data_IF_652721810896
#
_entry.id   IF_652721810896
#
_cell.length_a   1.000
_cell.length_b   1.000
_cell.length_c   1.000
_cell.angle_alpha   90.00
_cell.angle_beta   90.00
_cell.angle_gamma   90.00
#
_symmetry.space_group_name_H-M   'P 1'
#
loop_
_entity.id
_entity.type
_entity.pdbx_description
1 polymer ?
#
# COMPACT_ATOMS: atom_id res chain seq x y z
N UNK A 1 -8.01 28.65 -69.46
CA UNK A 1 -6.43 28.15 -68.31
C UNK A 1 -6.73 30.05 -67.54
N UNK A 2 -6.62 30.07 -66.35
CA UNK A 2 -6.87 29.04 -65.90
C UNK A 2 -7.49 30.00 -64.44
N UNK A 3 -8.54 29.64 -64.08
CA UNK A 3 -9.65 30.79 -63.01
C UNK A 3 -9.10 30.13 -61.23
N UNK A 4 -8.24 31.22 -60.49
CA UNK A 4 -7.62 31.04 -59.34
C UNK A 4 -8.93 31.14 -58.56
N UNK A 5 -9.54 30.13 -57.85
CA UNK A 5 -10.57 30.65 -57.43
C UNK A 5 -10.17 30.57 -55.62
N UNK A 6 -10.35 31.71 -55.30
CA UNK A 6 -9.68 32.08 -53.80
C UNK A 6 -10.90 31.37 -52.96
N UNK A 7 -10.27 30.72 -52.21
CA UNK A 7 -11.10 29.93 -51.10
C UNK A 7 -10.54 31.10 -50.10
N UNK A 8 -11.91 31.77 -49.77
CA UNK A 8 -12.32 32.57 -48.49
C UNK A 8 -12.29 31.09 -47.76
N UNK A 9 -11.05 31.20 -46.69
CA UNK A 9 -10.40 30.24 -45.41
C UNK A 9 -11.62 30.79 -44.22
N UNK A 10 -12.75 30.31 -44.23
CA UNK A 10 -13.75 31.11 -43.04
C UNK A 10 -12.35 30.51 -41.93
N UNK A 11 -12.03 31.10 -40.94
CA UNK A 11 -11.35 30.94 -39.83
C UNK A 11 -12.79 30.91 -38.79
N UNK A 12 -12.91 29.34 -38.30
CA UNK A 12 -14.30 29.43 -37.59
C UNK A 12 -13.47 29.70 -35.72
N UNK A 13 -13.88 30.59 -35.54
CA UNK A 13 -13.86 31.24 -34.16
C UNK A 13 -13.42 29.83 -33.21
N UNK A 14 -12.40 29.32 -33.14
CA UNK A 14 -12.50 28.22 -31.90
C UNK A 14 -12.98 28.78 -31.24
N UNK A 15 -14.27 28.66 -30.51
CA UNK A 15 -14.64 29.14 -29.15
C UNK A 15 -13.74 28.64 -27.61
N UNK A 16 -12.84 28.93 -26.92
CA UNK A 16 -12.31 28.52 -26.08
C UNK A 16 -12.34 27.71 -24.57
N UNK A 17 -13.76 28.11 -24.51
CA UNK A 17 -14.61 27.16 -23.82
C UNK A 17 -15.55 26.19 -24.24
N UNK A 18 -15.47 26.09 -25.24
CA UNK A 18 -15.54 24.70 -26.39
C UNK A 18 -14.96 23.44 -25.94
N UNK A 19 -13.47 24.25 -26.37
CA UNK A 19 -12.52 23.38 -26.35
C UNK A 19 -12.01 22.97 -24.99
N UNK A 20 -12.02 24.09 -24.00
CA UNK A 20 -12.20 23.87 -22.50
C UNK A 20 -12.89 22.78 -21.81
N UNK A 21 -13.94 22.56 -22.43
CA UNK A 21 -15.14 21.34 -21.93
C UNK A 21 -14.81 20.41 -22.61
N UNK A 22 -14.91 20.31 -23.51
CA UNK A 22 -13.80 18.78 -24.32
C UNK A 22 -12.99 18.22 -23.40
N UNK A 23 -11.91 19.09 -23.34
CA UNK A 23 -10.41 18.57 -23.05
C UNK A 23 -11.04 17.97 -21.17
N UNK A 24 -11.71 18.98 -20.32
CA UNK A 24 -11.49 18.63 -18.69
C UNK A 24 -12.64 17.14 -19.03
N UNK A 25 -13.95 16.93 -19.85
CA UNK A 25 -14.94 15.53 -20.20
C UNK A 25 -13.75 14.64 -20.80
N UNK A 26 -12.42 14.77 -21.55
CA UNK A 26 -11.37 14.06 -21.85
C UNK A 26 -10.81 13.25 -20.81
N UNK A 27 -10.45 14.50 -20.00
CA UNK A 27 -9.42 14.20 -18.48
C UNK A 27 -10.37 13.43 -17.95
N UNK A 28 -11.74 13.32 -17.70
CA UNK A 28 -12.79 12.52 -16.67
C UNK A 28 -12.53 11.08 -16.94
N UNK A 29 -12.61 11.23 -18.96
CA UNK A 29 -13.15 9.80 -19.33
C UNK A 29 -12.03 9.24 -18.88
N UNK A 30 -10.54 9.30 -19.32
CA UNK A 30 -9.21 8.52 -18.96
C UNK A 30 -8.87 8.24 -17.69
N UNK A 31 -9.41 9.24 -16.79
CA UNK A 31 -9.22 8.95 -15.30
C UNK A 31 -10.10 7.69 -14.94
N UNK A 32 -11.29 7.44 -15.56
CA UNK A 32 -12.22 6.69 -15.26
C UNK A 32 -11.59 5.16 -15.64
N UNK A 33 -11.62 4.86 -16.90
CA UNK A 33 -10.77 4.22 -17.95
C UNK A 33 -9.63 3.68 -16.99
N UNK A 34 -8.55 4.67 -16.96
CA UNK A 34 -7.62 4.75 -16.10
C UNK A 34 -7.77 3.64 -14.48
N UNK A 35 -8.73 4.21 -13.88
CA UNK A 35 -8.69 3.40 -12.58
C UNK A 35 -9.53 1.62 -12.75
N UNK A 36 -10.52 1.92 -14.14
CA UNK A 36 -11.10 0.57 -14.24
C UNK A 36 -10.20 -0.53 -14.43
N UNK A 37 -9.24 0.07 -15.66
CA UNK A 37 -8.23 -1.02 -16.11
C UNK A 37 -7.16 -1.52 -14.63
N UNK A 38 -6.94 -0.68 -13.92
CA UNK A 38 -6.04 -0.97 -12.51
C UNK A 38 -6.93 -1.69 -11.66
N UNK A 39 -8.45 -1.67 -11.87
CA UNK A 39 -9.15 -2.37 -10.75
C UNK A 39 -8.60 -3.72 -11.46
N UNK A 40 -9.17 -4.03 -12.39
CA UNK A 40 -8.75 -5.08 -13.29
C UNK A 40 -7.46 -6.27 -13.05
N UNK A 41 -6.38 -5.03 -12.99
CA UNK A 41 -4.90 -5.67 -12.88
C UNK A 41 -4.75 -5.54 -11.62
N UNK A 42 -5.47 -5.04 -10.64
CA UNK A 42 -5.20 -5.69 -8.96
C UNK A 42 -6.49 -6.68 -9.08
N UNK A 43 -7.50 -7.23 -9.26
CA UNK A 43 -7.99 -8.15 -9.48
C UNK A 43 -7.43 -9.64 -9.77
N UNK A 44 -6.65 -8.93 -11.14
CA UNK A 44 -5.74 -10.20 -11.95
C UNK A 44 -4.54 -10.87 -11.11
N UNK A 45 -3.74 -9.54 -10.17
CA UNK A 45 -2.80 -10.36 -9.72
C UNK A 45 -3.03 -10.19 -8.14
N UNK A 46 -3.68 -9.86 -7.40
CA UNK A 46 -3.69 -9.62 -5.89
C UNK A 46 -4.76 -11.29 -5.91
N UNK A 47 -3.77 -11.92 -4.78
CA UNK A 47 -5.15 -13.62 -4.80
C UNK A 47 -4.81 -13.89 -3.60
N UNK A 48 -4.00 -13.54 -2.39
CA UNK A 48 -3.70 -13.79 -0.81
C UNK A 48 -3.49 -12.44 -0.40
N UNK A 49 -3.99 -12.58 1.03
CA UNK A 49 -3.57 -11.56 2.20
C UNK A 49 -3.37 -12.32 3.58
N UNK A 50 -2.18 -11.35 4.13
CA UNK A 50 -1.91 -12.05 5.85
C UNK A 50 -3.04 -12.50 6.42
N UNK A 51 -3.38 -13.08 7.22
CA UNK A 51 -4.65 -12.99 8.81
C UNK A 51 -4.34 -11.74 9.39
N UNK A 52 -3.02 -11.33 9.69
CA UNK A 52 -2.96 -10.28 10.61
C UNK A 52 -3.00 -9.28 9.90
N UNK A 53 -3.31 -8.62 8.38
CA UNK A 53 -3.97 -7.93 7.74
C UNK A 53 -5.61 -8.03 8.23
N UNK A 54 -6.21 -8.98 8.19
CA UNK A 54 -7.48 -9.75 8.37
C UNK A 54 -7.97 -8.72 9.79
N UNK A 55 -7.28 -9.39 10.58
CA UNK A 55 -7.54 -8.96 12.27
C UNK A 55 -7.15 -7.67 12.31
N UNK A 56 -6.38 -6.92 12.03
CA UNK A 56 -6.09 -5.28 12.08
C UNK A 56 -7.49 -4.79 11.52
N UNK A 57 -7.45 -5.10 10.50
CA UNK A 57 -8.89 -4.25 9.49
C UNK A 57 -10.11 -4.60 10.70
N UNK A 58 -10.44 -6.05 11.53
CA UNK A 58 -11.47 -6.28 12.38
C UNK A 58 -11.12 -5.46 13.20
N UNK A 59 -10.17 -5.32 13.97
CA UNK A 59 -10.01 -4.50 15.51
C UNK A 59 -9.77 -3.34 15.23
N UNK A 60 -9.85 -2.30 13.60
CA UNK A 60 -10.06 -1.17 13.55
C UNK A 60 -11.85 -0.91 13.09
N UNK A 61 -12.56 -1.62 13.07
CA UNK A 61 -13.88 -1.77 12.78
C UNK A 61 -14.05 -1.63 11.09
N UNK A 62 -12.97 -1.40 10.29
CA UNK A 62 -12.55 -1.51 8.63
C UNK A 62 -13.05 -2.61 7.73
N UNK A 63 -13.88 -2.83 7.13
CA UNK A 63 -13.88 -3.44 6.21
C UNK A 63 -12.41 -3.59 5.30
N UNK A 64 -12.05 -4.76 5.17
CA UNK A 64 -10.60 -4.63 4.26
C UNK A 64 -11.01 -4.51 2.51
N UNK A 65 -12.48 -5.05 2.69
CA UNK A 65 -12.80 -5.00 1.25
C UNK A 65 -13.39 -3.37 0.85
N UNK A 66 -13.67 -2.96 1.67
CA UNK A 66 -13.86 -1.19 1.51
C UNK A 66 -12.35 -0.69 1.15
N UNK A 67 -11.84 -0.86 1.73
CA UNK A 67 -10.55 -0.27 1.87
C UNK A 67 -9.39 -0.68 0.66
N UNK A 68 -9.51 -1.43 0.18
CA UNK A 68 -8.84 -1.71 -1.07
C UNK A 68 -9.47 -1.00 -2.13
N UNK A 69 -11.18 -0.98 -2.03
CA UNK A 69 -11.69 0.03 -3.19
C UNK A 69 -11.44 1.42 -3.32
N UNK A 70 -10.38 1.92 -2.36
CA UNK A 70 -10.12 3.25 -2.05
C UNK A 70 -8.63 3.25 -3.22
N UNK A 71 -7.88 2.16 -3.01
CA UNK A 71 -6.61 1.90 -4.07
C UNK A 71 -7.32 2.38 -5.22
N UNK A 72 -6.02 3.59 -5.51
CA UNK A 72 -5.71 4.68 -7.03
C UNK A 72 -4.39 3.81 -7.78
N UNK A 73 -4.79 3.85 -9.28
CA UNK A 73 -3.39 3.87 -9.67
C UNK A 73 -2.34 5.25 -9.26
N UNK A 74 -1.39 4.47 -9.77
CA UNK A 74 -0.04 5.82 -9.05
C UNK A 74 -0.34 6.58 -10.47
N UNK A 75 0.08 8.03 -10.61
CA UNK A 75 -0.09 8.97 -11.69
C UNK A 75 0.99 8.41 -12.52
N UNK A 76 1.95 7.78 -12.86
CA UNK A 76 2.75 6.99 -13.76
C UNK A 76 2.15 5.90 -14.35
N UNK A 77 0.64 5.40 -13.72
CA UNK A 77 0.22 4.06 -14.46
C UNK A 77 -0.56 4.63 -15.35
N UNK A 78 -0.28 3.43 -16.62
CA UNK A 78 0.40 2.48 -16.73
C UNK A 78 1.86 2.07 -17.31
N UNK A 79 2.25 3.81 -17.47
CA UNK A 79 3.84 3.12 -18.19
C UNK A 79 4.58 2.99 -17.91
N UNK A 80 4.83 3.21 -16.01
CA UNK A 80 5.24 2.47 -15.16
C UNK A 80 4.54 1.47 -14.52
N UNK A 81 5.02 0.25 -15.02
CA UNK A 81 4.10 -0.57 -14.45
C UNK A 81 4.10 -0.76 -12.33
N UNK A 82 2.80 -1.34 -11.81
CA UNK A 82 3.66 -1.50 -10.39
C UNK A 82 4.84 -2.90 -10.50
N UNK A 83 5.98 -2.95 -10.35
CA UNK A 83 6.81 -3.78 -9.94
C UNK A 83 7.32 -3.58 -9.13
N UNK A 84 6.84 -4.61 -8.47
CA UNK A 84 7.07 -5.52 -6.91
C UNK A 84 8.93 -5.52 -6.77
N UNK A 85 9.67 -5.24 -7.68
CA UNK A 85 11.02 -6.12 -7.72
C UNK A 85 11.63 -4.20 -7.68
N UNK A 86 11.16 -3.87 -6.57
CA UNK A 86 12.40 -3.32 -6.11
C UNK A 86 13.24 -3.93 -5.33
N UNK A 87 14.58 -3.43 -6.19
CA UNK A 87 15.96 -4.14 -6.20
C UNK A 87 16.27 -4.38 -4.47
N UNK A 88 16.90 -5.47 -4.35
CA UNK A 88 17.21 -6.07 -3.05
C UNK A 88 17.68 -4.40 -2.21
N UNK A 89 18.56 -3.78 -2.69
CA UNK A 89 18.98 -2.26 -2.38
C UNK A 89 17.64 -1.77 -1.75
N UNK A 90 16.46 -1.38 -2.67
CA UNK A 90 15.42 -0.93 -2.22
C UNK A 90 14.38 -1.45 -1.19
N UNK A 91 14.15 -2.59 -1.23
CA UNK A 91 13.75 -3.45 -0.21
C UNK A 91 14.40 -2.74 1.34
N UNK A 92 15.77 -2.92 0.99
CA UNK A 92 16.91 -2.58 2.23
C UNK A 92 16.65 -1.10 2.55
N UNK A 93 16.30 -0.47 1.70
CA UNK A 93 16.26 1.06 1.70
C UNK A 93 15.09 1.51 2.23
N UNK A 94 14.07 1.03 1.64
CA UNK A 94 12.51 1.30 2.46
C UNK A 94 12.64 0.98 3.98
N UNK A 95 13.13 -0.47 4.07
CA UNK A 95 13.37 -0.83 5.66
C UNK A 95 14.18 -0.21 6.58
N UNK A 96 14.93 0.86 5.70
CA UNK A 96 15.83 1.36 6.61
C UNK A 96 14.84 2.89 6.99
N UNK A 97 13.77 3.03 6.37
CA UNK A 97 13.80 4.55 6.40
C UNK A 97 12.35 4.60 6.86
N UNK A 98 11.54 3.98 7.48
CA UNK A 98 10.17 3.41 7.89
C UNK A 98 10.64 3.90 9.62
N UNK A 99 11.79 3.85 10.24
CA UNK A 99 12.42 3.55 11.62
C UNK A 99 12.63 5.07 12.54
N UNK A 100 12.69 6.33 11.88
CA UNK A 100 13.04 7.50 12.64
C UNK A 100 12.03 8.04 13.46
N UNK A 101 11.53 7.21 15.16
CA UNK A 101 10.70 7.79 15.68
C UNK A 101 11.04 9.23 16.26
N UNK A 102 10.77 10.22 15.39
CA UNK A 102 11.00 11.07 15.51
C UNK A 102 9.70 11.76 14.45
N UNK A 103 8.47 11.96 15.25
CA UNK A 103 7.46 11.91 14.44
C UNK A 103 7.75 13.26 13.60
N UNK A 104 8.54 13.58 12.47
CA UNK A 104 8.76 14.61 11.73
C UNK A 104 7.76 15.08 10.69
N UNK A 105 7.57 16.13 10.14
CA UNK A 105 6.31 16.29 8.83
C UNK A 105 7.19 15.69 7.52
N UNK A 106 8.46 15.21 7.84
CA UNK A 106 9.06 14.43 6.92
C UNK A 106 8.31 12.67 6.80
N UNK A 107 8.93 12.56 7.91
CA UNK A 107 8.33 11.11 8.36
C UNK A 107 6.50 10.86 7.32
N UNK A 108 5.84 11.79 7.96
CA UNK A 108 4.24 11.60 8.02
C UNK A 108 4.41 11.59 6.33
N UNK A 109 5.26 12.76 4.96
CA UNK A 109 5.32 12.93 3.81
C UNK A 109 5.87 11.84 3.39
N UNK A 110 6.29 10.96 4.04
CA UNK A 110 7.54 9.76 3.59
C UNK A 110 6.01 8.13 3.85
N UNK A 111 5.84 8.31 5.01
CA UNK A 111 4.57 7.34 4.61
C UNK A 111 3.72 7.30 4.03
N UNK A 112 2.89 8.76 3.42
CA UNK A 112 1.69 9.06 2.85
C UNK A 112 2.27 8.68 1.23
N UNK A 113 3.42 8.91 0.75
CA UNK A 113 4.37 8.80 -0.45
C UNK A 113 4.43 6.79 -1.01
N UNK A 114 4.51 6.03 0.38
CA UNK A 114 5.17 4.92 0.28
C UNK A 114 3.93 4.54 0.60
N UNK A 115 2.21 4.90 0.71
CA UNK A 115 1.53 4.29 0.68
C UNK A 115 0.10 4.19 0.41
N UNK A 116 0.57 6.07 -0.62
CA UNK A 116 -0.56 6.26 -1.21
C UNK A 116 -0.94 6.15 -2.51
N UNK A 117 0.02 5.47 -3.00
CA UNK A 117 -0.12 5.33 -4.65
C UNK A 117 1.35 4.44 -5.10
N UNK A 118 0.33 2.97 -5.06
CA UNK A 118 -0.44 2.32 -5.02
C UNK A 118 -1.35 2.00 -4.09
N UNK A 119 -1.35 2.70 -2.61
CA UNK A 119 -2.26 1.88 -1.31
C UNK A 119 -3.48 3.02 -1.17
N UNK A 120 -3.54 2.61 0.37
CA UNK A 120 -4.64 3.19 1.03
C UNK A 120 -4.05 3.18 2.56
N UNK A 121 -3.78 4.82 3.39
CA UNK A 121 -3.88 5.00 4.35
C UNK A 121 -4.85 5.14 5.25
N UNK A 122 -5.34 3.99 6.29
CA UNK A 122 -6.35 4.10 6.77
C UNK A 122 -6.08 4.86 7.99
N UNK A 123 -5.27 5.09 8.54
CA UNK A 123 -4.46 5.76 9.91
C UNK A 123 -3.51 6.74 9.02
N UNK A 124 -3.73 7.91 9.06
CA UNK A 124 -2.89 9.10 8.96
C UNK A 124 -1.52 8.79 10.25
N UNK A 125 -0.46 9.20 10.02
CA UNK A 125 1.16 9.11 11.31
C UNK A 125 0.76 9.94 12.37
N UNK A 126 -0.30 11.09 12.27
CA UNK A 126 -0.50 11.55 13.37
C UNK A 126 -1.83 10.93 13.87
N UNK A 127 -2.49 9.91 13.80
CA UNK A 127 -3.68 9.79 14.28
C UNK A 127 -2.99 8.67 15.82
N UNK A 128 -3.49 9.63 16.67
CA UNK A 128 -3.12 9.03 18.04
C UNK A 128 -3.08 7.31 18.10
N UNK A 129 -4.52 6.61 17.67
CA UNK A 129 -4.11 5.13 17.73
C UNK A 129 -3.15 4.72 16.80
N UNK A 130 -1.78 5.46 16.26
CA UNK A 130 -0.79 5.20 15.19
C UNK A 130 -1.62 4.82 13.98
N UNK A 131 -0.43 4.82 13.03
CA UNK A 131 -0.26 4.76 11.74
C UNK A 131 -0.74 3.20 11.11
N UNK A 132 -1.58 3.38 10.08
CA UNK A 132 -1.97 1.93 9.37
C UNK A 132 -1.96 2.40 7.74
N UNK A 133 -1.77 1.67 7.04
CA UNK A 133 -2.04 1.10 5.92
C UNK A 133 -1.81 0.15 4.77
N UNK A 134 -2.24 0.09 3.99
CA UNK A 134 -2.13 -0.68 3.01
C UNK A 134 -1.96 -0.92 1.61
N UNK A 135 -0.99 -1.78 0.97
CA UNK A 135 -0.83 -1.61 -0.48
C UNK A 135 -0.89 -2.95 -1.11
N UNK A 136 -1.12 -2.83 -3.02
CA UNK A 136 -0.56 -3.55 -3.52
C UNK A 136 0.76 -4.25 -3.44
N UNK A 137 1.25 -5.30 -3.27
CA UNK A 137 2.37 -6.22 -3.31
C UNK A 137 2.32 -7.08 -3.52
N UNK A 138 2.52 -7.16 -5.64
CA UNK A 138 2.53 -8.36 -5.94
C UNK A 138 1.25 -9.44 -6.03
N UNK A 139 1.39 -10.61 -5.61
CA UNK A 139 0.57 -11.60 -5.72
C UNK A 139 -0.36 -10.79 -4.46
N UNK A 140 0.02 -10.29 -3.29
CA UNK A 140 -0.52 -10.35 -2.13
C UNK A 140 -1.18 -8.87 -1.63
N UNK A 141 -1.50 -8.55 -1.10
CA UNK A 141 -1.96 -7.22 -0.33
C UNK A 141 -0.59 -7.14 1.18
N UNK A 142 0.28 -6.23 0.97
CA UNK A 142 0.95 -5.77 1.85
C UNK A 142 0.54 -4.19 2.85
N UNK A 143 0.92 -4.49 3.87
CA UNK A 143 0.77 -3.35 4.99
C UNK A 143 2.06 -2.98 5.85
N UNK A 144 1.38 -2.15 6.54
CA UNK A 144 2.26 -1.62 7.77
C UNK A 144 1.02 -0.69 8.68
N UNK A 145 1.39 -1.35 9.80
CA UNK A 145 0.23 -1.22 11.21
C UNK A 145 1.50 -0.40 12.05
N UNK A 146 0.93 0.40 13.19
CA UNK A 146 1.58 0.63 14.67
C UNK A 146 0.66 -0.23 15.51
N UNK A 147 1.46 -0.97 16.50
CA UNK A 147 0.80 -2.10 17.23
C UNK A 147 1.11 -1.77 18.43
N UNK A 148 0.46 -1.18 19.49
CA UNK A 148 0.94 -1.34 20.86
C UNK A 148 2.73 -0.50 20.98
N UNK A 149 3.33 0.74 19.98
CA UNK A 149 4.18 1.60 19.53
C UNK A 149 5.26 1.10 18.96
N UNK A 150 4.70 -0.65 18.58
CA UNK A 150 5.71 -1.04 17.54
C UNK A 150 5.26 -1.02 15.92
N UNK A 151 6.30 -0.90 15.27
CA UNK A 151 5.69 -0.62 13.61
C UNK A 151 5.67 -2.38 12.88
N UNK A 152 4.48 -2.77 13.17
CA UNK A 152 4.45 -4.50 12.23
C UNK A 152 4.36 -4.13 10.62
N UNK A 153 4.75 -4.57 9.76
CA UNK A 153 4.71 -4.68 8.33
C UNK A 153 4.92 -6.07 7.83
N UNK A 154 4.35 -6.23 7.14
CA UNK A 154 3.89 -7.56 5.94
C UNK A 154 4.21 -7.58 5.09
N UNK A 155 4.63 -7.91 4.16
CA UNK A 155 4.95 -8.26 2.64
C UNK A 155 5.17 -10.04 2.30
N UNK A 156 4.31 -10.33 1.86
CA UNK A 156 4.16 -11.61 1.00
C UNK A 156 4.22 -12.70 2.37
N UNK A 157 4.81 -13.89 2.74
CA UNK A 157 4.79 -14.39 3.70
C UNK A 157 6.13 -13.96 4.39
N UNK A 158 6.57 -12.76 5.24
CA UNK A 158 7.36 -12.30 5.73
C UNK A 158 6.81 -10.86 6.39
N UNK A 159 6.86 -11.18 7.74
CA UNK A 159 6.41 -9.94 8.43
C UNK A 159 7.59 -9.33 9.82
N UNK A 160 7.74 -8.30 10.16
CA UNK A 160 8.96 -7.40 10.58
C UNK A 160 7.99 -6.49 11.49
N UNK A 161 8.63 -6.36 12.89
CA UNK A 161 8.00 -5.64 14.09
C UNK A 161 9.27 -5.16 14.53
N UNK A 162 8.75 -3.64 14.63
CA UNK A 162 10.16 -2.76 14.88
C UNK A 162 9.81 -2.26 15.80
N UNK A 163 10.66 -2.39 16.99
CA UNK A 163 10.54 -1.98 18.24
C UNK A 163 10.78 -0.14 18.72
N UNK A 164 10.09 0.65 19.66
CA UNK A 164 10.25 1.82 20.24
C UNK A 164 11.66 2.27 20.51
N UNK A 165 12.09 0.79 20.88
CA UNK A 165 13.24 1.96 21.76
C UNK A 165 13.94 0.39 21.77
N UNK A 166 15.52 0.08 22.59
CA UNK A 166 16.14 -0.95 22.84
C UNK A 166 15.29 -2.08 23.48
N UNK A 167 15.41 -3.47 23.45
CA UNK A 167 15.06 -4.44 24.28
C UNK A 167 15.98 -4.63 24.98
N UNK A 168 15.60 -5.12 26.63
CA UNK A 168 16.44 -5.88 27.23
C UNK A 168 17.28 -7.09 26.54
N UNK A 169 19.15 -7.32 26.55
CA UNK A 169 19.94 -8.45 25.91
C UNK A 169 19.27 -9.88 26.31
N UNK A 170 18.49 -9.75 27.40
CA UNK A 170 17.68 -11.71 27.66
C UNK A 170 16.56 -11.61 26.52
N UNK A 171 16.14 -10.56 26.49
CA UNK A 171 14.87 -10.82 25.54
C UNK A 171 15.72 -11.12 24.01
N UNK A 172 16.42 -10.40 23.72
CA UNK A 172 16.83 -10.30 22.10
C UNK A 172 17.92 -11.88 22.11
N UNK A 173 17.85 -12.49 22.75
CA UNK A 173 18.66 -13.39 22.95
C UNK A 173 17.72 -15.00 23.01
N UNK A 174 16.74 -14.99 23.89
CA UNK A 174 15.96 -15.22 24.01
C UNK A 174 14.50 -15.61 23.01
N UNK A 175 14.38 -14.93 22.55
CA UNK A 175 13.08 -14.54 21.29
C UNK A 175 13.18 -15.78 20.75
N UNK A 176 14.25 -15.80 19.36
CA UNK A 176 14.59 -16.42 18.53
C UNK A 176 14.07 -18.10 18.85
N UNK A 177 12.99 -18.69 17.96
CA UNK A 177 12.11 -19.62 18.31
C UNK A 177 11.05 -19.62 18.95
N UNK A 178 10.94 -18.72 19.93
CA UNK A 178 10.01 -18.65 20.42
C UNK A 178 8.42 -18.19 19.71
N UNK A 179 7.42 -18.20 19.68
CA UNK A 179 6.21 -17.79 19.61
C UNK A 179 6.14 -16.58 19.77
N UNK A 180 5.59 -15.55 18.77
CA UNK A 180 5.58 -14.02 18.87
C UNK A 180 4.41 -13.42 20.17
N UNK A 181 3.50 -14.44 20.34
CA UNK A 181 2.36 -14.11 21.68
C UNK A 181 3.22 -14.05 23.00
N UNK A 182 4.20 -15.03 22.89
CA UNK A 182 5.04 -15.16 24.00
C UNK A 182 6.03 -13.86 24.06
N UNK A 183 6.55 -13.01 23.43
CA UNK A 183 7.64 -12.26 23.55
C UNK A 183 6.65 -10.59 23.04
N UNK A 184 5.37 -10.80 22.39
CA UNK A 184 4.69 -9.52 22.09
C UNK A 184 3.28 -9.52 22.93
N UNK A 185 2.63 -8.80 23.80
CA UNK A 185 1.69 -9.33 24.67
C UNK A 185 0.85 -7.73 23.59
N UNK A 186 -0.36 -8.83 22.49
CA UNK A 186 -1.00 -7.57 21.59
C UNK A 186 -2.16 -8.72 21.18
N UNK A 187 -3.29 -8.48 20.99
CA UNK A 187 -4.62 -8.94 20.72
C UNK A 187 -4.53 -9.95 19.35
N UNK A 188 -3.48 -8.72 18.54
CA UNK A 188 -3.18 -9.49 16.94
C UNK A 188 -2.38 -10.83 17.11
N UNK A 189 -1.38 -10.95 18.08
CA UNK A 189 -0.88 -12.07 18.09
C UNK A 189 -1.29 -13.38 18.63
N UNK A 190 -1.97 -13.00 19.68
CA UNK A 190 -2.59 -14.00 20.92
C UNK A 190 -3.43 -15.24 19.76
N UNK A 191 -2.91 -16.76 20.45
CA UNK A 191 -3.05 -17.66 19.51
C UNK A 191 -2.42 -18.10 18.54
N UNK A 192 -1.73 -17.47 17.47
CA UNK A 192 -0.63 -17.48 16.69
C UNK A 192 0.10 -17.60 16.46
N UNK A 193 0.08 -18.98 15.95
CA UNK A 193 1.59 -19.72 15.85
C UNK A 193 2.77 -18.88 14.55
N UNK A 194 2.92 -18.05 15.07
CA UNK A 194 4.00 -16.99 14.86
C UNK A 194 5.27 -17.13 15.25
N UNK A 195 6.25 -17.84 14.59
CA UNK A 195 7.81 -18.00 15.18
C UNK A 195 8.53 -16.74 14.97
N UNK A 196 9.18 -16.63 15.60
CA UNK A 196 10.24 -15.30 15.85
C UNK A 196 11.28 -15.55 14.80
N UNK A 197 12.04 -15.80 13.72
CA UNK A 197 13.11 -16.09 13.02
C UNK A 197 14.20 -15.45 13.83
N UNK A 198 14.04 -14.15 14.49
CA UNK A 198 15.60 -13.14 14.20
C UNK A 198 14.99 -12.10 14.73
N UNK A 199 15.63 -11.70 15.34
CA UNK A 199 16.16 -9.88 15.87
C UNK A 199 17.52 -9.21 15.39
N UNK A 200 17.09 -8.61 15.01
CA UNK A 200 18.42 -7.46 14.16
C UNK A 200 18.23 -6.01 14.10
N UNK A 201 19.37 -5.27 14.79
CA UNK A 201 19.34 -3.97 14.72
C UNK A 201 18.88 -3.47 13.30
N UNK A 202 17.85 -2.35 13.37
CA UNK A 202 17.68 -1.65 11.97
C UNK A 202 19.14 -0.93 11.66
N UNK A 203 19.02 -0.88 10.35
CA UNK A 203 20.39 0.23 9.81
C UNK A 203 20.43 0.95 10.30
N UNK A 204 19.24 1.43 9.99
CA UNK A 204 19.24 3.20 10.17
C UNK A 204 19.47 3.74 11.29
N UNK A 205 18.85 3.09 12.71
CA UNK A 205 18.74 3.44 13.87
C UNK A 205 19.46 2.78 15.27
N UNK A 206 19.38 1.89 14.28
CA UNK A 206 19.88 0.36 15.34
C UNK A 206 18.81 -0.36 16.27
N UNK A 207 17.85 0.41 16.13
CA UNK A 207 16.55 -0.21 16.86
C UNK A 207 16.10 -1.66 16.64
N UNK A 208 15.99 -2.50 17.72
CA UNK A 208 15.71 -3.75 17.19
C UNK A 208 14.20 -3.93 16.44
N UNK A 209 14.49 -5.06 15.49
CA UNK A 209 13.68 -5.71 14.46
C UNK A 209 13.48 -7.40 14.44
N UNK A 210 12.11 -7.30 14.91
CA UNK A 210 11.87 -9.06 15.31
C UNK A 210 11.41 -8.97 13.63
N UNK A 211 11.83 -10.32 13.15
CA UNK A 211 11.36 -11.01 11.68
C UNK A 211 10.50 -12.01 11.95
N UNK A 212 9.73 -12.48 11.43
CA UNK A 212 9.29 -13.55 11.59
C UNK A 212 8.00 -14.13 10.52
N UNK A 213 7.37 -15.58 10.27
CA UNK A 213 6.60 -16.05 8.96
C UNK A 213 5.27 -15.52 9.26
N UNK A 214 4.63 -15.00 7.88
CA UNK A 214 3.25 -14.51 8.24
C UNK A 214 2.41 -15.72 7.26
N UNK A 215 1.96 -16.32 7.64
CA UNK A 215 0.76 -17.37 7.00
C UNK A 215 0.25 -16.80 5.81
N UNK A 216 -0.30 -16.66 4.64
CA UNK A 216 -1.37 -16.35 3.50
C UNK A 216 -2.28 -17.22 3.54
N UNK A 217 -3.86 -16.69 3.12
CA UNK A 217 -4.83 -16.89 3.08
C UNK A 217 -5.16 -16.52 1.52
N UNK A 218 -5.91 -17.66 0.86
CA UNK A 218 -6.76 -16.86 -0.34
C UNK A 218 -7.69 -15.64 -0.16
N UNK A 219 -7.49 -14.67 -0.82
CA UNK A 219 -8.35 -13.41 -0.99
C UNK A 219 -8.76 -13.38 -1.87
N UNK A 220 -9.87 -12.59 -2.54
CA UNK A 220 -10.74 -12.20 -3.22
C UNK A 220 -10.91 -10.07 -3.54
N UNK A 221 -10.53 -9.66 -5.02
CA UNK A 221 -10.94 -8.57 -4.77
C UNK A 221 -12.15 -8.20 -4.43
N UNK A 222 -12.94 -7.43 -4.36
CA UNK A 222 -14.41 -6.82 -4.47
C UNK A 222 -14.68 -6.66 -5.57
N UNK A 223 -13.74 -6.35 -6.60
CA UNK A 223 -14.03 -5.55 -8.26
C UNK A 223 -14.54 -6.76 -9.14
N UNK A 224 -14.33 -7.94 -8.88
CA UNK A 224 -14.88 -9.05 -9.32
C UNK A 224 -16.63 -9.18 -9.94
N UNK A 225 -17.07 -8.61 -9.11
CA UNK A 225 -18.57 -8.20 -9.20
C UNK A 225 -19.26 -7.08 -9.95
N UNK A 226 -18.09 -6.60 -9.99
CA UNK A 226 -18.71 -5.11 -11.13
C UNK A 226 -17.97 -5.54 -12.28
N UNK A 227 -17.71 -6.04 -13.10
CA UNK A 227 -17.31 -6.41 -14.15
C UNK A 227 -18.46 -7.21 -14.96
N UNK A 228 -19.24 -8.51 -14.05
CA UNK A 228 -20.30 -9.43 -14.94
C UNK A 228 -21.77 -8.17 -14.74
N UNK A 229 -21.82 -7.56 -13.94
CA UNK A 229 -22.78 -6.31 -13.96
C UNK A 229 -22.88 -5.74 -15.61
N UNK A 230 -21.41 -5.33 -15.83
CA UNK A 230 -21.24 -4.04 -16.78
C UNK A 230 -21.44 -4.90 -17.96
N UNK A 231 -21.54 -6.47 -18.48
CA UNK A 231 -21.70 -7.04 -19.63
C UNK A 231 -23.10 -7.72 -20.57
N UNK A 232 -23.78 -7.44 -18.32
CA UNK A 232 -25.38 -8.18 -18.99
C UNK A 232 -26.38 -7.19 -19.23
#
# INVERSE_FOLDING_TARGET
MTGASKRDVEVRDVNASSVALRIAGFLVRTELDRLHLFRMHLEATVRKVSPLLLELATLEGVSLSDAVTLIRPPQDWPWRPIHDSQPVLVRRAQRLRHGNGKIGRSEAQHFDRAFAAPGVVIRAVDDPRGRFAIRHFGPVLGFTAEVGGCLLTAFGGSAMLKFPGPLPEIVTSAAAGRSLDQVVDHPVFAGRDYTVLRIMPDSADGLPVLTFRATLVPFVMPYATISERAAA
#
